data_IF_768683834799
#
_entry.id   IF_768683834799
#
_cell.length_a   1.000
_cell.length_b   1.000
_cell.length_c   1.000
_cell.angle_alpha   90.00
_cell.angle_beta   90.00
_cell.angle_gamma   90.00
#
_symmetry.space_group_name_H-M   'P 1'
#
loop_
_entity.id
_entity.type
_entity.pdbx_description
1 polymer ?
#
# COMPACT_ATOMS: atom_id res chain seq x y z
N UNK A 1 -2.18 -18.61 4.28
CA UNK A 1 -2.16 -17.90 2.84
C UNK A 1 -0.81 -16.55 3.62
N UNK A 2 -0.01 -16.45 2.60
CA UNK A 2 1.16 -15.77 2.72
C UNK A 2 1.17 -13.82 2.57
N UNK A 3 0.37 -13.68 4.00
CA UNK A 3 -0.07 -11.89 3.76
C UNK A 3 0.85 -11.04 3.22
N UNK A 4 2.12 -11.13 3.62
CA UNK A 4 3.38 -10.65 2.94
C UNK A 4 3.30 -10.79 2.05
N UNK A 5 3.29 -11.92 1.12
CA UNK A 5 3.38 -12.20 -0.76
C UNK A 5 2.10 -11.56 -1.39
N UNK A 6 0.97 -11.11 -0.37
CA UNK A 6 -0.05 -11.09 -0.97
C UNK A 6 0.02 -9.34 -1.31
N UNK A 7 0.35 -8.72 -0.07
CA UNK A 7 0.82 -7.23 0.12
C UNK A 7 1.70 -6.85 -1.34
N UNK A 8 2.76 -7.44 -1.37
CA UNK A 8 4.03 -6.99 -2.32
C UNK A 8 3.33 -7.12 -3.49
N UNK A 9 2.69 -8.68 -4.11
CA UNK A 9 1.82 -8.74 -5.07
C UNK A 9 0.97 -7.47 -5.44
N UNK A 10 0.12 -7.40 -4.93
CA UNK A 10 -0.97 -6.18 -4.90
C UNK A 10 -0.52 -5.24 -5.10
N UNK A 11 0.47 -4.52 -4.60
CA UNK A 11 1.11 -3.41 -4.61
C UNK A 11 2.16 -2.80 -5.75
N UNK A 12 2.87 -4.02 -5.91
CA UNK A 12 3.22 -3.80 -7.04
C UNK A 12 2.29 -3.96 -8.21
N UNK A 13 1.62 -4.63 -8.49
CA UNK A 13 0.86 -4.53 -9.20
C UNK A 13 -0.10 -3.16 -9.77
N UNK A 14 -0.76 -2.49 -8.79
CA UNK A 14 -1.49 -1.50 -8.34
C UNK A 14 -0.40 -0.20 -9.06
N UNK A 15 1.01 -0.70 -8.82
CA UNK A 15 1.73 0.72 -8.94
C UNK A 15 2.21 0.47 -10.45
N UNK A 16 2.09 -0.66 -11.28
CA UNK A 16 2.72 -0.99 -12.69
C UNK A 16 1.88 -0.59 -13.64
N UNK A 17 0.06 -1.31 -12.95
CA UNK A 17 -0.82 -1.27 -14.28
C UNK A 17 -2.12 0.31 -13.99
N UNK A 18 -1.87 0.71 -12.53
CA UNK A 18 -2.91 1.85 -12.17
C UNK A 18 -2.58 2.94 -12.28
N UNK A 19 -1.23 2.98 -11.97
CA UNK A 19 -0.09 3.88 -11.26
C UNK A 19 -0.81 4.65 -9.94
N UNK A 20 -1.01 3.55 -8.76
CA UNK A 20 -1.59 4.08 -7.62
C UNK A 20 -1.58 3.46 -6.03
N UNK A 21 -1.02 4.22 -5.36
CA UNK A 21 -0.38 3.35 -4.04
C UNK A 21 -1.23 2.84 -3.36
N UNK A 22 -1.37 1.88 -2.73
CA UNK A 22 -2.95 1.15 -1.98
C UNK A 22 -2.90 1.42 -0.51
N UNK A 23 -3.82 2.06 -0.44
CA UNK A 23 -3.94 1.89 1.39
C UNK A 23 -4.05 0.70 2.05
N UNK A 24 -3.16 1.07 3.26
CA UNK A 24 -2.97 -0.28 4.10
C UNK A 24 -4.69 -0.41 4.79
N UNK A 25 -5.61 0.15 4.88
CA UNK A 25 -6.92 -0.31 5.40
C UNK A 25 -7.64 -1.26 4.68
N UNK A 26 -7.53 -0.80 3.29
CA UNK A 26 -7.87 -2.33 1.98
C UNK A 26 -7.92 -3.30 2.55
N UNK A 27 -6.60 -3.41 2.96
CA UNK A 27 -6.31 -5.42 3.26
C UNK A 27 -7.63 -5.82 4.46
N UNK A 28 -7.79 -4.85 5.12
CA UNK A 28 -8.80 -4.87 6.30
C UNK A 28 -10.40 -5.26 5.68
N UNK A 29 -10.60 -5.00 4.37
CA UNK A 29 -11.99 -4.95 3.20
C UNK A 29 -12.15 -6.55 3.20
N UNK A 30 -13.51 -7.12 2.97
CA UNK A 30 -13.40 -8.03 2.04
C UNK A 30 -12.76 -7.60 0.19
N UNK A 31 -12.10 -8.85 0.07
CA UNK A 31 -12.18 -9.98 0.24
C UNK A 31 -10.89 -10.94 1.07
N UNK A 32 -10.10 -9.56 1.38
CA UNK A 32 -8.77 -10.38 2.18
C UNK A 32 -8.99 -10.28 3.98
N UNK A 33 -10.28 -9.37 4.70
CA UNK A 33 -10.63 -9.49 5.81
C UNK A 33 -9.65 -9.64 6.66
N UNK A 34 -7.80 -8.98 6.76
CA UNK A 34 -7.27 -9.29 7.79
C UNK A 34 -7.09 -8.24 8.76
N UNK A 35 -7.18 -8.70 10.10
CA UNK A 35 -7.30 -7.67 11.02
C UNK A 35 -5.90 -6.81 10.94
N UNK A 36 -5.47 -5.77 11.93
CA UNK A 36 -4.51 -4.84 11.48
C UNK A 36 -3.20 -5.36 12.24
N UNK A 37 -3.19 -6.27 13.42
CA UNK A 37 -2.40 -6.81 13.58
C UNK A 37 -1.74 -7.67 12.42
N UNK A 38 -2.08 -8.41 12.01
CA UNK A 38 -1.66 -9.19 10.68
C UNK A 38 -1.17 -8.30 10.08
N UNK A 39 -1.73 -7.27 9.08
CA UNK A 39 -1.25 -6.76 8.53
C UNK A 39 0.33 -5.88 8.90
N UNK A 40 0.09 -5.54 10.47
CA UNK A 40 1.54 -4.95 11.06
C UNK A 40 2.21 -6.06 11.27
N UNK A 41 2.29 -7.10 11.64
CA UNK A 41 3.48 -8.46 11.33
C UNK A 41 3.86 -8.45 10.01
N UNK A 42 3.03 -8.29 9.01
CA UNK A 42 3.20 -8.57 7.68
C UNK A 42 4.56 -7.43 7.07
N UNK A 43 4.05 -6.43 7.88
CA UNK A 43 4.90 -4.99 7.56
C UNK A 43 6.15 -5.16 7.87
N UNK A 44 6.28 -5.36 9.63
CA UNK A 44 7.75 -6.06 9.85
C UNK A 44 8.35 -7.04 8.93
N UNK A 45 7.91 -8.01 8.38
CA UNK A 45 8.48 -9.25 7.80
C UNK A 45 8.60 -8.57 6.64
N UNK A 46 8.19 -7.51 5.76
CA UNK A 46 8.41 -7.06 4.51
C UNK A 46 9.67 -6.18 4.74
N UNK A 47 9.61 -5.27 6.05
CA UNK A 47 10.97 -4.69 6.24
C UNK A 47 12.18 -5.92 6.86
N UNK A 48 12.32 -6.41 6.67
CA UNK A 48 13.03 -7.31 7.24
C UNK A 48 13.91 -8.41 6.06
N UNK A 49 13.19 -8.25 4.78
CA UNK A 49 13.30 -9.17 3.64
C UNK A 49 13.60 -8.27 2.36
N UNK A 50 14.86 -8.64 1.99
CA UNK A 50 16.18 -7.89 0.95
C UNK A 50 15.18 -7.83 -0.32
N UNK A 51 14.26 -9.32 -0.41
CA UNK A 51 13.62 -9.54 -1.67
C UNK A 51 12.30 -8.33 -1.34
N UNK A 52 12.00 -7.41 -0.73
CA UNK A 52 10.63 -6.36 -0.82
C UNK A 52 10.81 -5.46 -0.15
N UNK A 53 12.51 -4.86 -0.02
CA UNK A 53 12.79 -3.84 -0.03
C UNK A 53 12.43 -2.28 -1.31
N UNK A 54 11.67 -3.06 -2.61
CA UNK A 54 11.15 -2.07 -2.93
C UNK A 54 9.39 -1.42 -2.47
N UNK A 55 8.81 -2.07 -1.52
CA UNK A 55 7.76 -1.72 -1.29
C UNK A 55 7.78 -0.79 0.20
N UNK A 56 7.74 0.33 0.05
CA UNK A 56 7.71 1.57 1.09
C UNK A 56 6.24 2.06 1.45
N UNK A 57 6.15 2.06 2.42
CA UNK A 57 5.28 2.93 3.08
C UNK A 57 5.45 4.54 3.23
N UNK A 58 3.83 5.41 3.03
CA UNK A 58 3.95 6.95 3.17
C UNK A 58 2.55 7.18 4.11
N UNK A 59 2.71 8.68 4.64
CA UNK A 59 1.50 8.96 5.50
C UNK A 59 1.56 10.14 4.64
N UNK A 60 -0.25 10.26 4.27
CA UNK A 60 -0.40 11.57 3.69
C UNK A 60 -1.02 12.81 4.65
N UNK A 61 -1.42 14.06 4.08
CA UNK A 61 -2.04 14.95 5.24
C UNK A 61 -3.31 14.27 5.74
N UNK A 62 -3.67 13.24 5.30
CA UNK A 62 -5.28 13.04 5.47
C UNK A 62 -4.86 11.96 6.83
N UNK A 63 -3.77 11.91 7.29
CA UNK A 63 -3.16 10.74 7.83
C UNK A 63 -3.91 9.39 8.01
N UNK A 64 -3.27 8.70 6.46
CA UNK A 64 -3.97 7.81 5.43
C UNK A 64 -2.39 6.89 5.29
N UNK A 65 -2.19 5.81 5.69
CA UNK A 65 -1.53 4.96 5.11
C UNK A 65 -1.61 4.71 4.02
N UNK A 66 -0.73 4.48 3.25
CA UNK A 66 -0.28 3.92 2.11
C UNK A 66 0.80 2.85 1.52
N UNK A 67 0.69 1.65 1.09
CA UNK A 67 1.75 1.45 0.33
C UNK A 67 2.24 1.75 -1.23
N UNK A 68 3.62 1.46 -1.80
CA UNK A 68 3.73 1.76 -2.79
C UNK A 68 4.84 0.95 -3.27
N UNK A 69 5.38 0.53 -4.38
CA UNK A 69 6.32 0.06 -4.68
C UNK A 69 7.50 0.95 -5.59
N UNK A 70 8.82 0.82 -4.87
CA UNK A 70 9.87 2.09 -5.46
C UNK A 70 9.94 1.76 -7.09
N UNK A 71 9.80 0.04 -7.36
CA UNK A 71 10.17 -0.21 -8.77
C UNK A 71 9.56 0.84 -9.89
N UNK A 72 8.33 1.16 -9.57
CA UNK A 72 7.26 1.77 -10.54
C UNK A 72 6.92 2.99 -9.60
N UNK A 73 7.33 3.80 -8.94
CA UNK A 73 7.04 5.24 -8.81
C UNK A 73 8.09 5.55 -7.64
N UNK A 74 8.58 6.54 -7.66
CA UNK A 74 8.87 7.51 -6.71
C UNK A 74 8.09 7.60 -5.39
N UNK A 75 8.34 8.10 -4.15
CA UNK A 75 7.61 8.77 -3.09
C UNK A 75 6.88 9.74 -3.58
N UNK A 76 7.38 10.93 -3.88
CA UNK A 76 6.90 12.28 -4.43
C UNK A 76 5.42 11.43 -5.49
N UNK A 77 5.54 10.83 -6.48
CA UNK A 77 4.94 10.49 -7.11
C UNK A 77 3.64 9.72 -6.39
N UNK A 78 3.95 8.73 -5.70
CA UNK A 78 3.19 7.86 -5.13
C UNK A 78 2.26 8.99 -3.96
N UNK A 79 2.92 9.72 -3.36
CA UNK A 79 1.80 10.78 -2.42
C UNK A 79 0.78 11.48 -3.63
N UNK A 80 1.70 12.09 -4.39
CA UNK A 80 0.31 13.13 -5.07
C UNK A 80 -0.75 12.19 -5.75
N UNK A 81 -0.42 11.21 -6.07
CA UNK A 81 -1.39 10.27 -6.61
C UNK A 81 -2.55 9.78 -5.40
N UNK A 82 -1.67 9.62 -4.33
CA UNK A 82 -2.33 9.22 -2.88
C UNK A 82 -3.70 10.45 -2.14
N UNK A 83 -3.04 11.64 -2.13
CA UNK A 83 -3.27 12.81 -2.25
C UNK A 83 -4.43 13.21 -3.10
N UNK A 84 -4.20 12.75 -3.78
CA UNK A 84 -5.27 13.29 -5.46
C UNK A 84 -6.82 12.25 -5.09
N UNK A 85 -6.38 11.18 -4.89
CA UNK A 85 -7.37 10.24 -4.73
C UNK A 85 -8.41 10.08 -3.36
N UNK A 86 -7.89 10.92 -2.11
CA UNK A 86 -8.51 11.28 -1.38
C UNK A 86 -9.31 12.21 -1.49
N UNK A 87 -9.10 13.60 -2.16
CA UNK A 87 -9.99 14.56 -3.10
C UNK A 87 -10.88 14.58 -3.88
N UNK A 88 -10.84 13.32 -4.30
CA UNK A 88 -11.74 13.31 -5.50
C UNK A 88 -12.76 12.74 -5.16
N UNK A 89 -14.10 12.45 -6.26
CA UNK A 89 -15.41 12.02 -5.33
C UNK A 89 -15.73 10.63 -5.41
N UNK A 90 -14.38 9.78 -5.30
CA UNK A 90 -14.25 8.26 -4.87
C UNK A 90 -13.69 8.42 -3.85
N UNK A 91 -12.87 9.18 -2.91
CA UNK A 91 -12.39 9.11 -1.54
C UNK A 91 -13.34 8.16 -0.62
N UNK A 92 -12.14 7.09 -0.76
CA UNK A 92 -12.61 5.82 0.14
C UNK A 92 -12.99 6.51 1.59
N UNK A 93 -14.78 6.75 1.46
CA UNK A 93 -14.75 6.80 2.90
C UNK A 93 -15.29 5.29 3.13
#
# INVERSE_FOLDING_TARGET
KDLSKTIVEMVRWNCKTYPCPTPIYYFGKTPYSYNDEEVEIALQNLKKDEKYKDIEELLTGNNIRYFYSTLHMSEKYARALAESTEQGEYGYN
#
